data_IF_231205268920
#
_entry.id   IF_231205268920
#
_cell.length_a   1.000
_cell.length_b   1.000
_cell.length_c   1.000
_cell.angle_alpha   90.00
_cell.angle_beta   90.00
_cell.angle_gamma   90.00
#
_symmetry.space_group_name_H-M   'P 1'
#
loop_
_entity.id
_entity.type
_entity.pdbx_description
1 polymer ?
#
# COMPACT_ATOMS: atom_id res chain seq x y z
N UNK A 1 -47.27 28.13 -14.05
CA UNK A 1 -46.38 28.22 -12.87
C UNK A 1 -45.86 26.81 -12.93
N UNK A 2 -46.36 25.52 -12.77
CA UNK A 2 -45.75 24.28 -12.59
C UNK A 2 -44.70 23.74 -13.76
N UNK A 3 -45.01 24.48 -14.90
CA UNK A 3 -44.02 24.02 -16.02
C UNK A 3 -42.96 24.58 -15.84
N UNK A 4 -42.40 25.90 -15.29
CA UNK A 4 -41.56 26.72 -14.90
C UNK A 4 -40.54 25.66 -13.75
N UNK A 5 -41.41 25.73 -12.78
CA UNK A 5 -40.59 24.94 -11.84
C UNK A 5 -39.94 23.57 -12.12
N UNK A 6 -40.48 22.89 -13.00
CA UNK A 6 -39.97 21.33 -13.43
C UNK A 6 -38.92 21.97 -14.26
N UNK A 7 -38.88 23.30 -15.17
CA UNK A 7 -37.59 23.24 -15.94
C UNK A 7 -36.65 23.75 -15.37
N UNK A 8 -36.86 24.73 -14.55
CA UNK A 8 -35.83 24.78 -12.99
C UNK A 8 -35.18 23.46 -12.38
N UNK A 9 -36.01 22.80 -11.97
CA UNK A 9 -35.95 21.31 -11.25
C UNK A 9 -34.55 20.82 -12.39
N UNK A 10 -35.46 20.24 -13.71
CA UNK A 10 -34.45 19.92 -14.49
C UNK A 10 -33.20 20.73 -15.00
N UNK A 11 -32.80 21.84 -14.73
CA UNK A 11 -31.63 22.73 -15.29
C UNK A 11 -30.38 22.43 -13.87
N UNK A 12 -31.19 22.56 -13.13
CA UNK A 12 -30.78 22.08 -11.10
C UNK A 12 -29.79 21.04 -11.89
N UNK A 13 -30.35 19.59 -11.67
CA UNK A 13 -30.53 18.44 -11.88
C UNK A 13 -29.23 17.85 -12.99
N UNK A 14 -29.19 18.85 -14.15
CA UNK A 14 -28.40 18.83 -15.22
C UNK A 14 -26.96 19.53 -14.96
N UNK A 15 -27.08 20.77 -14.67
CA UNK A 15 -25.74 21.01 -14.01
C UNK A 15 -24.78 20.38 -12.65
N UNK A 16 -25.81 19.66 -11.26
CA UNK A 16 -25.04 19.03 -11.08
C UNK A 16 -24.61 18.00 -11.13
N UNK A 17 -25.74 16.75 -12.28
CA UNK A 17 -24.73 15.95 -13.42
C UNK A 17 -23.54 16.25 -14.28
N UNK A 18 -23.27 17.61 -14.73
CA UNK A 18 -22.20 18.06 -15.41
C UNK A 18 -20.62 18.57 -14.28
N UNK A 19 -21.30 18.66 -13.33
CA UNK A 19 -20.25 19.26 -12.21
C UNK A 19 -19.47 17.62 -11.83
N UNK A 20 -20.27 17.15 -11.71
CA UNK A 20 -20.12 15.68 -10.89
C UNK A 20 -19.43 15.33 -12.18
N UNK A 21 -19.34 14.65 -13.43
CA UNK A 21 -19.00 13.84 -14.50
C UNK A 21 -17.81 15.25 -14.80
N UNK A 22 -17.75 16.29 -14.21
CA UNK A 22 -16.37 17.19 -14.52
C UNK A 22 -15.57 16.71 -13.47
N UNK A 23 -16.14 16.68 -12.28
CA UNK A 23 -15.35 16.46 -11.25
C UNK A 23 -14.86 14.76 -11.00
N UNK A 24 -15.62 14.22 -11.55
CA UNK A 24 -14.68 12.42 -11.79
C UNK A 24 -14.15 12.08 -13.17
N UNK A 25 -13.71 13.07 -14.05
CA UNK A 25 -13.06 13.38 -14.84
C UNK A 25 -11.79 12.86 -14.91
N UNK A 26 -11.12 11.80 -15.45
CA UNK A 26 -9.83 11.56 -15.21
C UNK A 26 -8.55 12.63 -15.69
N UNK A 27 -8.03 13.06 -14.97
CA UNK A 27 -6.80 13.72 -15.54
C UNK A 27 -5.88 13.47 -16.34
N UNK A 28 -5.80 13.67 -17.62
CA UNK A 28 -5.15 13.26 -18.71
C UNK A 28 -3.89 13.60 -18.94
N UNK A 29 -2.93 14.33 -18.19
CA UNK A 29 -2.08 15.11 -18.29
C UNK A 29 -0.88 14.44 -17.51
N UNK A 30 -1.28 13.53 -16.30
CA UNK A 30 -0.75 13.08 -15.14
C UNK A 30 -0.73 11.66 -15.80
N UNK A 31 -1.01 11.02 -16.86
CA UNK A 31 -1.20 9.79 -17.21
C UNK A 31 0.65 8.90 -17.92
N UNK A 32 1.30 10.22 -18.11
CA UNK A 32 2.56 9.71 -18.48
C UNK A 32 3.59 8.97 -17.35
N UNK A 33 2.84 9.41 -15.93
CA UNK A 33 3.89 8.73 -14.67
C UNK A 33 3.66 7.47 -14.82
N UNK A 34 2.74 6.69 -15.44
CA UNK A 34 1.66 5.46 -15.22
C UNK A 34 2.66 4.39 -16.17
N UNK A 35 3.42 4.60 -16.88
CA UNK A 35 3.98 4.37 -18.31
C UNK A 35 4.58 2.94 -17.34
N UNK A 36 5.38 3.06 -16.09
CA UNK A 36 6.00 1.37 -15.85
C UNK A 36 5.06 0.53 -15.26
N UNK A 37 3.51 0.91 -14.95
CA UNK A 37 2.63 0.20 -14.93
C UNK A 37 1.97 -0.70 -16.22
N UNK A 38 2.41 0.06 -17.26
CA UNK A 38 1.88 -0.75 -18.73
C UNK A 38 1.82 -2.17 -18.64
N UNK A 39 0.89 -2.84 -18.97
CA UNK A 39 1.26 -4.40 -18.95
C UNK A 39 1.79 -5.31 -18.35
N UNK A 40 2.18 -4.43 -16.92
CA UNK A 40 3.06 -5.09 -15.51
C UNK A 40 2.25 -5.45 -14.73
N UNK A 41 2.28 -7.08 -14.51
CA UNK A 41 1.24 -7.56 -13.61
C UNK A 41 1.69 -6.90 -12.02
N UNK A 42 1.01 -6.94 -10.91
CA UNK A 42 1.48 -6.25 -9.50
C UNK A 42 1.19 -7.51 -8.85
N UNK A 43 2.15 -8.50 -8.12
CA UNK A 43 2.03 -9.31 -6.96
C UNK A 43 1.55 -8.55 -5.81
N UNK A 44 0.24 -8.92 -5.36
CA UNK A 44 -0.18 -7.93 -4.00
C UNK A 44 0.67 -8.70 -2.72
N UNK A 45 1.30 -7.52 -2.21
CA UNK A 45 2.22 -8.22 -0.93
C UNK A 45 3.22 -9.15 -1.58
N UNK A 46 3.55 -9.08 -2.51
CA UNK A 46 4.75 -9.69 -3.43
C UNK A 46 4.05 -11.01 -3.75
N UNK A 47 5.21 -11.58 -4.81
CA UNK A 47 4.74 -13.08 -5.01
C UNK A 47 4.78 -14.17 -3.87
N UNK A 48 4.00 -14.41 -2.80
CA UNK A 48 4.13 -14.96 -1.72
C UNK A 48 3.44 -16.66 -1.54
N UNK A 49 3.59 -16.92 -0.76
CA UNK A 49 2.78 -18.53 -0.32
C UNK A 49 3.31 -18.36 1.36
N UNK A 50 1.82 -18.00 2.30
CA UNK A 50 2.09 -18.56 3.15
C UNK A 50 2.49 -19.68 4.10
N UNK A 51 2.76 -20.72 2.90
CA UNK A 51 3.01 -22.19 3.68
C UNK A 51 4.32 -22.54 2.91
N UNK A 52 5.17 -21.18 2.90
CA UNK A 52 7.01 -21.39 2.53
C UNK A 52 7.92 -20.57 3.34
N UNK A 53 8.65 -20.03 2.62
CA UNK A 53 9.76 -19.42 3.57
C UNK A 53 9.48 -17.94 2.63
N UNK A 54 8.40 -18.01 2.00
CA UNK A 54 8.43 -16.82 1.04
C UNK A 54 6.51 -15.99 1.56
N UNK A 55 6.76 -15.90 2.98
CA UNK A 55 5.35 -15.25 3.38
C UNK A 55 4.73 -14.19 2.62
N UNK A 56 3.88 -13.24 2.97
CA UNK A 56 3.43 -11.99 2.54
C UNK A 56 4.34 -11.11 3.38
N UNK A 57 4.19 -9.90 2.30
CA UNK A 57 5.26 -8.87 2.96
C UNK A 57 7.10 -9.32 3.38
N UNK A 58 6.97 -10.10 2.78
CA UNK A 58 8.70 -10.80 3.31
C UNK A 58 9.49 -9.98 2.08
N UNK A 59 10.61 -9.79 2.58
CA UNK A 59 11.79 -9.68 1.58
C UNK A 59 11.75 -11.14 0.35
N UNK A 60 11.69 -12.15 0.69
CA UNK A 60 11.62 -13.57 0.14
C UNK A 60 10.56 -13.16 -0.93
N UNK A 61 9.21 -12.84 -0.78
CA UNK A 61 8.34 -12.83 -1.73
C UNK A 61 8.63 -11.57 -2.59
N UNK A 62 9.24 -10.67 -2.02
CA UNK A 62 9.54 -9.45 -3.44
C UNK A 62 10.66 -10.00 -3.90
N UNK A 63 11.57 -10.63 -3.50
CA UNK A 63 12.52 -10.81 -4.25
C UNK A 63 11.92 -11.97 -5.72
N UNK A 64 11.57 -12.86 -4.77
CA UNK A 64 10.71 -13.21 -6.44
C UNK A 64 9.79 -13.06 -7.27
N UNK A 65 9.01 -11.97 -6.46
CA UNK A 65 8.49 -10.61 -7.60
C UNK A 65 9.38 -10.44 -8.42
N UNK A 66 10.31 -9.46 -8.15
CA UNK A 66 11.36 -8.90 -9.02
C UNK A 66 11.82 -9.70 -10.23
N UNK A 67 12.16 -11.24 -9.43
CA UNK A 67 12.79 -12.42 -10.14
C UNK A 67 12.11 -12.50 -12.04
N UNK A 68 10.75 -12.06 -11.41
CA UNK A 68 10.14 -12.49 -12.32
C UNK A 68 9.30 -11.61 -13.20
N UNK A 69 9.74 -10.51 -13.01
CA UNK A 69 8.70 -9.01 -13.84
C UNK A 69 7.92 -8.71 -13.22
N UNK A 70 7.37 -9.06 -12.11
CA UNK A 70 5.95 -8.23 -11.35
C UNK A 70 6.60 -7.04 -10.51
N UNK A 71 5.76 -6.38 -10.68
CA UNK A 71 5.51 -5.04 -9.78
C UNK A 71 5.19 -5.61 -8.78
N UNK A 72 5.43 -4.84 -7.35
CA UNK A 72 4.90 -5.09 -6.20
C UNK A 72 3.87 -3.89 -5.60
N UNK A 73 3.01 -4.72 -4.94
CA UNK A 73 2.17 -4.26 -4.10
C UNK A 73 2.34 -4.59 -2.54
N UNK A 74 2.92 -3.38 -1.47
CA UNK A 74 2.81 -3.84 -0.21
C UNK A 74 2.09 -2.61 1.04
N UNK A 75 2.04 -3.07 2.26
CA UNK A 75 1.51 -2.11 3.25
C UNK A 75 2.61 -1.34 4.13
N UNK A 76 2.45 -0.36 4.46
CA UNK A 76 3.42 0.07 5.48
C UNK A 76 2.27 0.96 6.37
N UNK A 77 3.65 0.39 7.63
CA UNK A 77 2.76 1.11 8.80
C UNK A 77 4.04 1.97 9.90
N UNK A 78 4.45 2.40 10.61
CA UNK A 78 5.04 2.94 11.69
C UNK A 78 5.22 2.27 12.69
N UNK A 79 6.04 1.74 13.58
CA UNK A 79 6.33 1.20 14.78
C UNK A 79 6.23 2.56 15.93
N UNK A 80 6.75 1.84 16.94
CA UNK A 80 6.24 2.79 17.88
C UNK A 80 7.46 3.90 18.17
N UNK A 81 8.74 3.64 17.54
CA UNK A 81 9.94 4.25 17.58
C UNK A 81 10.03 5.20 16.39
N UNK A 82 9.03 5.11 15.62
CA UNK A 82 8.70 5.85 14.48
C UNK A 82 9.71 5.31 13.02
N UNK A 83 9.90 3.55 12.99
CA UNK A 83 10.19 3.27 12.16
C UNK A 83 9.73 2.68 10.94
N UNK A 84 9.55 3.05 9.93
CA UNK A 84 8.87 2.65 8.57
C UNK A 84 9.17 1.10 7.92
N UNK A 85 7.94 0.24 8.14
CA UNK A 85 8.13 -1.48 8.32
C UNK A 85 7.11 -1.80 6.81
N UNK A 86 6.76 -2.99 6.77
CA UNK A 86 6.08 -3.79 5.82
C UNK A 86 5.13 -4.57 6.22
N UNK A 87 4.24 -4.04 6.65
CA UNK A 87 3.22 -5.54 7.57
C UNK A 87 1.99 -4.42 6.91
N UNK A 88 0.74 -5.69 6.84
CA UNK A 88 -0.37 -5.18 6.52
C UNK A 88 -1.26 -5.51 7.77
N UNK A 89 -1.05 -5.92 8.67
CA UNK A 89 -2.37 -6.07 9.93
C UNK A 89 -2.19 -4.68 10.67
N UNK A 90 -3.18 -4.21 11.88
CA UNK A 90 -2.68 -3.77 12.43
C UNK A 90 -1.87 -4.88 14.46
N UNK A 91 -2.23 -5.69 14.19
CA UNK A 91 -1.92 -6.64 15.21
C UNK A 91 -0.68 -7.99 14.73
N UNK A 92 -0.23 -8.71 15.49
CA UNK A 92 1.27 -9.35 15.10
C UNK A 92 0.39 -11.28 15.00
N UNK A 93 -1.00 -11.07 14.97
CA UNK A 93 -1.17 -12.23 15.77
C UNK A 93 -2.03 -13.58 14.48
N UNK A 94 -1.92 -12.92 13.28
CA UNK A 94 -2.46 -13.84 12.41
C UNK A 94 -1.33 -14.09 11.64
N UNK A 95 0.15 -13.29 11.59
CA UNK A 95 1.27 -13.66 10.79
C UNK A 95 2.57 -14.05 11.55
N UNK A 96 1.99 -13.43 12.66
CA UNK A 96 3.54 -13.59 13.97
C UNK A 96 2.82 -14.78 15.45
N UNK A 97 1.55 -15.36 15.31
CA UNK A 97 1.05 -15.68 16.47
C UNK A 97 1.11 -14.82 17.92
N UNK A 98 1.27 -13.47 17.54
CA UNK A 98 1.29 -12.88 19.02
C UNK A 98 0.19 -11.94 18.98
N UNK A 99 -0.43 -11.71 20.68
CA UNK A 99 -1.57 -10.41 20.60
C UNK A 99 -0.87 -9.59 21.06
N UNK A 100 -0.25 -8.68 19.96
CA UNK A 100 0.35 -6.91 20.32
C UNK A 100 0.06 -6.36 19.19
N UNK A 101 -0.11 -5.14 19.34
CA UNK A 101 -0.51 -3.98 18.00
C UNK A 101 1.46 -4.09 17.78
N UNK A 102 0.98 -3.83 16.11
CA UNK A 102 2.32 -3.20 15.53
C UNK A 102 2.87 -2.06 16.40
N UNK A 103 2.17 -0.88 16.70
CA UNK A 103 2.09 -0.03 17.10
C UNK A 103 3.06 0.17 18.32
N UNK A 104 2.73 -0.35 19.15
CA UNK A 104 2.67 -0.57 20.44
C UNK A 104 4.49 -1.14 20.57
N UNK A 105 5.13 -1.80 19.58
CA UNK A 105 6.74 -2.10 19.29
C UNK A 105 7.81 -1.33 18.75
N UNK A 106 8.64 -1.34 19.38
CA UNK A 106 9.70 -0.81 18.80
C UNK A 106 10.19 -1.56 17.53
N UNK A 107 11.07 -1.34 16.83
CA UNK A 107 11.79 -2.37 16.02
C UNK A 107 12.84 -3.17 15.79
N UNK A 108 13.16 -3.35 17.16
CA UNK A 108 13.89 -4.15 17.44
C UNK A 108 13.31 -5.18 18.58
N UNK A 109 11.84 -4.88 18.76
CA UNK A 109 11.09 -5.74 19.62
C UNK A 109 10.77 -6.71 18.55
N UNK A 110 10.20 -6.04 16.83
CA UNK A 110 9.47 -6.63 16.20
C UNK A 110 10.47 -7.69 15.17
N UNK A 111 11.72 -7.62 15.53
CA UNK A 111 12.80 -8.56 14.66
C UNK A 111 12.95 -9.80 15.35
N UNK A 112 12.34 -10.06 16.75
CA UNK A 112 12.19 -11.20 17.65
C UNK A 112 11.37 -12.40 16.70
N UNK A 113 9.97 -11.17 16.27
CA UNK A 113 8.92 -12.49 15.28
C UNK A 113 9.16 -12.75 13.94
N UNK A 114 8.74 -14.13 14.02
CA UNK A 114 8.95 -14.30 12.47
C UNK A 114 7.45 -14.16 11.96
N UNK A 115 7.39 -14.59 10.63
CA UNK A 115 6.06 -14.27 9.42
C UNK A 115 6.24 -15.82 9.34
N UNK A 116 4.52 -16.21 9.93
CA UNK A 116 4.29 -17.60 9.59
C UNK A 116 4.97 -19.09 9.88
N UNK A 117 6.61 -18.78 10.91
CA UNK A 117 7.15 -19.73 11.08
C UNK A 117 8.53 -19.58 10.60
N UNK A 118 8.35 -18.94 9.22
CA UNK A 118 9.66 -19.30 8.64
C UNK A 118 10.87 -17.97 9.27
N UNK A 119 11.83 -18.91 7.94
CA UNK A 119 13.45 -17.67 8.76
C UNK A 119 12.76 -15.88 8.24
N UNK A 120 11.64 -15.65 7.69
CA UNK A 120 11.67 -14.03 7.19
C UNK A 120 11.39 -13.33 8.62
N UNK A 121 11.57 -11.91 8.61
CA UNK A 121 11.12 -11.13 10.11
C UNK A 121 10.17 -10.26 8.67
N UNK A 122 9.23 -9.52 10.21
CA UNK A 122 9.16 -8.10 9.48
C UNK A 122 9.96 -7.03 8.99
N UNK A 123 9.70 -6.64 7.48
CA UNK A 123 11.32 -6.30 6.96
C UNK A 123 10.90 -4.48 7.02
N UNK A 124 12.10 -3.88 7.17
CA UNK A 124 12.18 -2.17 7.04
C UNK A 124 11.86 -2.10 5.93
N UNK A 125 10.86 -0.60 5.81
CA UNK A 125 10.85 -0.47 4.23
C UNK A 125 11.98 0.08 3.18
N UNK A 126 12.92 0.64 4.24
CA UNK A 126 14.44 1.01 3.63
C UNK A 126 15.04 -0.48 2.84
N UNK A 127 14.78 -1.26 3.54
CA UNK A 127 15.23 -2.61 3.03
C UNK A 127 14.83 -3.01 1.82
N UNK A 128 13.41 -3.30 1.60
CA UNK A 128 12.29 -3.62 0.52
C UNK A 128 12.90 -2.71 -0.56
N UNK A 129 13.15 -1.60 -0.53
CA UNK A 129 13.52 -0.29 -1.37
C UNK A 129 14.74 -0.26 -1.96
N UNK A 130 15.86 -0.84 -1.10
CA UNK A 130 16.98 -1.44 -1.27
C UNK A 130 17.14 -2.81 -2.00
N UNK A 131 16.27 -4.07 -1.89
CA UNK A 131 16.12 -5.14 -2.57
C UNK A 131 15.06 -4.91 -3.91
N UNK A 132 14.42 -3.85 -3.93
CA UNK A 132 13.82 -3.60 -5.07
C UNK A 132 14.69 -2.84 -6.41
N UNK A 133 15.69 -1.87 -6.11
CA UNK A 133 16.52 -0.86 -6.33
C UNK A 133 15.78 -0.66 -7.73
N UNK A 134 14.84 0.21 -7.70
CA UNK A 134 14.28 0.53 -9.24
C UNK A 134 13.76 -0.27 -10.17
N UNK A 135 14.14 -1.71 -9.68
CA UNK A 135 13.65 -3.23 -11.00
C UNK A 135 12.46 -3.20 -11.83
N UNK A 136 11.22 -2.60 -10.53
CA UNK A 136 9.77 -2.68 -10.97
C UNK A 136 9.22 -1.77 -10.43
N UNK A 137 7.88 -1.54 -10.67
CA UNK A 137 7.15 -0.71 -10.23
C UNK A 137 6.59 -1.13 -9.01
N UNK A 138 6.53 0.07 -7.90
CA UNK A 138 6.17 -0.11 -6.68
C UNK A 138 4.98 0.54 -6.35
N UNK A 139 3.48 -0.10 -5.91
CA UNK A 139 2.38 0.44 -5.43
C UNK A 139 2.78 -0.04 -3.66
N UNK A 140 2.32 1.42 -2.96
CA UNK A 140 2.91 1.63 -1.52
C UNK A 140 1.81 2.01 -0.76
N UNK A 141 0.60 1.08 -0.14
CA UNK A 141 -0.56 1.14 0.70
C UNK A 141 -0.23 1.87 2.22
N UNK A 142 -0.54 3.19 2.08
CA UNK A 142 -0.42 3.83 3.39
C UNK A 142 -1.43 3.17 4.51
N UNK A 143 -0.95 2.38 5.64
CA UNK A 143 -2.26 1.74 6.37
C UNK A 143 -3.18 2.64 7.54
N UNK A 144 -4.39 3.12 7.32
CA UNK A 144 -4.88 3.83 7.92
C UNK A 144 -4.64 3.55 9.36
N UNK A 145 -3.83 3.68 10.60
CA UNK A 145 -3.26 3.44 11.77
C UNK A 145 -3.26 4.77 12.54
N UNK A 146 -2.55 4.63 13.31
CA UNK A 146 -2.50 5.91 14.66
C UNK A 146 -2.51 7.09 14.40
N UNK A 147 -1.33 7.08 13.33
CA UNK A 147 -1.20 8.33 12.28
C UNK A 147 -0.56 8.35 11.01
N UNK A 148 -1.66 8.19 10.19
CA UNK A 148 -1.43 8.19 8.84
C UNK A 148 -0.50 8.97 8.21
N UNK A 149 -0.63 10.23 8.75
CA UNK A 149 0.16 11.24 8.40
C UNK A 149 1.34 11.53 8.66
N UNK A 150 1.80 10.96 9.68
CA UNK A 150 3.35 10.64 9.76
C UNK A 150 4.30 9.65 9.39
N UNK A 151 3.08 8.08 9.32
CA UNK A 151 3.42 7.25 7.77
C UNK A 151 3.75 7.79 6.35
N UNK A 152 2.88 8.76 5.87
CA UNK A 152 2.75 8.99 4.67
C UNK A 152 3.88 9.96 4.67
N UNK A 153 4.10 11.09 5.33
CA UNK A 153 5.33 11.52 5.32
C UNK A 153 6.44 11.11 4.99
N UNK A 154 6.62 10.25 6.03
CA UNK A 154 8.09 9.14 6.42
C UNK A 154 8.42 8.26 4.98
N UNK A 155 7.28 7.55 4.37
CA UNK A 155 7.01 6.97 3.13
C UNK A 155 7.42 7.78 1.84
N UNK A 156 6.86 9.17 2.39
CA UNK A 156 7.54 10.44 0.45
C UNK A 156 8.95 10.74 0.82
N UNK A 157 9.16 10.19 1.54
CA UNK A 157 10.87 10.92 1.65
C UNK A 157 11.88 9.84 2.03
N UNK A 158 10.75 8.93 1.71
CA UNK A 158 11.72 7.75 1.01
C UNK A 158 11.80 7.33 -0.10
N UNK A 159 10.87 7.89 -0.91
CA UNK A 159 10.34 7.48 -1.92
C UNK A 159 11.09 7.94 -2.98
#
# INVERSE_FOLDING_TARGET
MILVWLFVAAAILFGLLGLSLYMLRPETEKTRSFAAFDHTMIAHRGLFDNHSEAPENSLAAFRKAVDQGFGIELDVQLTKDGKLVVFHDFDLKRMCGIHKKLTELTYAELEQYSLKGSTEKIPLFSAVLDLIAGRTPLVVEIKVGYDYKATTEAAAEML
#
